data_IF_392208802901
#
_entry.id   IF_392208802901
#
_cell.length_a   1.000
_cell.length_b   1.000
_cell.length_c   1.000
_cell.angle_alpha   90.00
_cell.angle_beta   90.00
_cell.angle_gamma   90.00
#
_symmetry.space_group_name_H-M   'P 1'
#
loop_
_entity.id
_entity.type
_entity.pdbx_description
1 polymer ?
#
# COMPACT_ATOMS: atom_id res chain seq x y z
N UNK A 1 6.33 -15.73 -6.91
CA UNK A 1 7.14 -14.51 -7.15
C UNK A 1 6.56 -13.42 -7.48
N UNK A 2 7.06 -12.18 -6.27
CA UNK A 2 6.57 -10.88 -6.47
C UNK A 2 8.15 -10.09 -7.18
N UNK A 3 7.73 -9.75 -8.76
CA UNK A 3 8.89 -9.25 -9.65
C UNK A 3 8.84 -7.64 -9.28
N UNK A 4 10.06 -7.25 -8.87
CA UNK A 4 10.05 -5.47 -8.04
C UNK A 4 10.48 -4.75 -9.84
N UNK A 5 9.02 -4.09 -10.34
CA UNK A 5 8.85 -3.62 -11.34
C UNK A 5 10.21 -2.09 -10.95
N UNK A 6 11.17 -2.00 -11.65
CA UNK A 6 12.37 -1.00 -11.19
C UNK A 6 11.88 0.31 -11.96
N UNK A 7 12.06 1.65 -10.96
CA UNK A 7 11.86 3.04 -11.85
C UNK A 7 12.81 3.36 -12.74
N UNK A 8 12.34 3.37 -13.90
CA UNK A 8 13.25 4.57 -15.14
C UNK A 8 13.97 5.72 -15.02
N UNK A 9 15.42 6.28 -15.19
CA UNK A 9 15.28 7.38 -14.61
C UNK A 9 14.84 8.20 -15.57
N UNK A 10 13.98 9.18 -14.83
CA UNK A 10 12.65 10.31 -15.93
C UNK A 10 11.47 9.81 -15.21
N UNK A 11 10.68 8.81 -14.40
CA UNK A 11 9.76 9.10 -13.51
C UNK A 11 9.61 9.80 -12.37
N UNK A 12 11.17 10.24 -11.45
CA UNK A 12 11.10 11.21 -10.50
C UNK A 12 9.95 11.88 -10.50
N UNK A 13 10.39 13.33 -11.16
CA UNK A 13 8.93 14.52 -11.26
C UNK A 13 7.89 14.00 -11.28
N UNK A 14 7.46 12.80 -11.73
CA UNK A 14 6.31 11.90 -11.60
C UNK A 14 5.54 11.08 -10.97
N UNK A 15 6.66 10.57 -10.00
CA UNK A 15 6.37 9.73 -8.89
C UNK A 15 6.02 10.67 -7.74
N UNK A 16 7.02 11.99 -7.96
CA UNK A 16 6.00 13.45 -6.77
C UNK A 16 5.11 13.85 -6.84
N UNK A 17 4.71 13.92 -8.03
CA UNK A 17 2.95 14.30 -8.37
C UNK A 17 1.96 12.85 -8.11
N UNK A 18 2.31 11.91 -8.29
CA UNK A 18 1.78 10.58 -8.26
C UNK A 18 2.30 9.73 -6.99
N UNK A 19 2.24 10.50 -5.84
CA UNK A 19 3.24 9.83 -4.25
C UNK A 19 2.21 8.33 -4.95
N UNK A 20 3.27 7.48 -4.07
CA UNK A 20 2.83 6.33 -4.34
C UNK A 20 1.02 6.08 -3.24
N UNK A 21 -0.29 5.53 -4.10
CA UNK A 21 -1.30 5.61 -3.96
C UNK A 21 -1.62 4.02 -3.27
N UNK A 22 -0.46 3.66 -2.14
CA UNK A 22 -0.43 1.69 -2.11
C UNK A 22 -1.82 1.94 -1.15
N UNK A 23 -2.85 3.04 -0.98
CA UNK A 23 -4.38 2.65 -0.01
C UNK A 23 -4.71 0.74 -0.11
N UNK A 24 -4.75 -0.16 0.34
CA UNK A 24 -5.28 -0.79 0.43
C UNK A 24 -4.96 -2.00 1.46
N UNK A 25 -6.24 -3.17 1.28
CA UNK A 25 -6.06 -4.61 2.72
C UNK A 25 -4.72 -5.12 2.45
N UNK A 26 -4.65 -5.37 3.06
CA UNK A 26 -2.98 -6.35 2.76
C UNK A 26 -3.26 -7.86 3.35
N UNK A 27 -3.68 -8.06 4.03
CA UNK A 27 -3.79 -9.26 4.89
C UNK A 27 -5.01 -9.40 6.04
N UNK A 28 -5.51 -10.67 5.76
CA UNK A 28 -6.70 -11.11 6.81
C UNK A 28 -6.41 -12.19 8.00
N UNK A 29 -6.18 -12.07 8.62
CA UNK A 29 -5.64 -13.13 10.08
C UNK A 29 -6.59 -13.30 11.16
N UNK A 30 -7.47 -13.91 11.48
CA UNK A 30 -8.09 -13.98 12.74
C UNK A 30 -8.99 -13.13 13.32
N UNK A 31 -9.78 -12.50 12.29
CA UNK A 31 -10.52 -11.54 12.37
C UNK A 31 -10.00 -10.21 12.17
N UNK A 32 -9.30 -10.46 11.87
CA UNK A 32 -7.86 -8.49 12.17
C UNK A 32 -7.57 -8.54 10.69
N UNK A 33 -7.75 -6.97 10.36
CA UNK A 33 -7.46 -6.91 9.05
C UNK A 33 -6.07 -5.66 8.72
N UNK A 34 -5.43 -5.62 8.32
CA UNK A 34 -4.30 -4.83 7.98
C UNK A 34 -4.48 -4.09 6.42
N UNK A 35 -4.44 -2.60 7.04
CA UNK A 35 -4.96 -2.06 6.17
C UNK A 35 -3.91 -0.21 6.16
N UNK A 36 -3.26 -0.25 4.76
CA UNK A 36 -2.53 0.82 4.76
C UNK A 36 -3.26 2.34 4.80
N UNK A 37 -3.50 3.00 4.36
CA UNK A 37 -3.46 4.39 3.97
C UNK A 37 -2.62 5.07 3.85
N UNK A 38 -2.73 6.16 3.62
CA UNK A 38 -1.52 7.45 2.70
C UNK A 38 -0.71 7.51 4.25
N UNK A 39 -0.62 7.74 5.22
CA UNK A 39 -0.08 8.16 6.20
C UNK A 39 0.94 6.81 7.01
N UNK A 40 -0.28 5.72 7.11
CA UNK A 40 -0.29 5.31 8.87
C UNK A 40 -0.64 3.43 8.34
N UNK A 41 0.10 2.61 8.80
CA UNK A 41 -0.29 0.97 8.55
C UNK A 41 -1.16 0.46 10.07
N UNK A 42 -2.71 0.41 9.91
CA UNK A 42 -3.27 0.07 10.69
C UNK A 42 -3.86 -1.16 10.47
N UNK A 43 -4.63 -1.70 11.95
CA UNK A 43 -5.41 -3.12 12.40
C UNK A 43 -6.20 -3.04 12.91
N UNK A 44 -7.05 -3.81 11.86
CA UNK A 44 -8.36 -3.14 12.42
C UNK A 44 -9.36 -4.55 12.58
N UNK A 45 -10.51 -4.74 13.47
CA UNK A 45 -10.96 -5.71 13.72
C UNK A 45 -12.44 -5.92 12.63
N UNK A 46 -12.59 -6.98 11.82
CA UNK A 46 -13.69 -6.86 11.25
C UNK A 46 -15.06 -7.43 12.11
N UNK A 47 -15.86 -6.60 11.88
CA UNK A 47 -17.24 -6.19 12.42
C UNK A 47 -17.98 -7.58 11.31
N UNK A 48 -19.44 -7.96 11.89
CA UNK A 48 -20.05 -8.85 10.92
C UNK A 48 -21.23 -8.50 9.93
#
# INVERSE_FOLDING_TARGET
SAELLGSKAGDERMAARFATQNWAPLALADGKLLIRDQTRLMCVKVAE
#
